data_IF_333702421390
#
_entry.id   IF_333702421390
#
_cell.length_a   1.000
_cell.length_b   1.000
_cell.length_c   1.000
_cell.angle_alpha   90.00
_cell.angle_beta   90.00
_cell.angle_gamma   90.00
#
_symmetry.space_group_name_H-M   'P 1'
#
loop_
_entity.id
_entity.type
_entity.pdbx_description
1 polymer ?
#
# COMPACT_ATOMS: atom_id res chain seq x y z
N UNK A 1 -1.85 -31.72 4.21
CA UNK A 1 -3.13 -31.33 3.05
C UNK A 1 -3.65 -30.19 2.41
N UNK A 2 -3.34 -28.96 3.48
CA UNK A 2 -3.66 -27.35 3.15
C UNK A 2 -2.51 -26.70 2.42
N UNK A 3 -0.93 -27.40 2.56
CA UNK A 3 0.31 -26.71 1.79
C UNK A 3 0.00 -27.01 0.00
N UNK A 4 -0.58 -28.01 0.16
CA UNK A 4 -1.00 -27.88 -1.82
C UNK A 4 -1.88 -26.89 -2.08
N UNK A 5 -2.65 -26.95 -1.78
CA UNK A 5 -3.89 -25.36 -2.04
C UNK A 5 -3.07 -23.83 -1.58
N UNK A 6 -2.53 -24.06 -1.14
CA UNK A 6 -2.14 -22.29 -1.15
C UNK A 6 -0.79 -22.65 -2.29
N UNK A 7 -0.04 -23.08 -2.42
CA UNK A 7 0.83 -23.24 -3.32
C UNK A 7 0.32 -23.00 -4.76
N UNK A 8 -0.60 -23.92 -5.23
CA UNK A 8 -1.39 -23.90 -6.64
C UNK A 8 -2.53 -22.65 -6.65
N UNK A 9 -2.68 -21.99 -5.57
CA UNK A 9 -3.06 -20.61 -5.63
C UNK A 9 -2.27 -19.76 -5.82
N UNK A 10 -0.90 -19.82 -5.59
CA UNK A 10 -0.11 -18.59 -5.56
C UNK A 10 0.27 -18.91 -7.09
N UNK A 11 0.48 -20.03 -7.45
CA UNK A 11 1.08 -20.49 -8.75
C UNK A 11 0.37 -20.17 -10.21
N UNK A 12 -1.21 -19.89 -9.60
CA UNK A 12 -1.74 -19.24 -10.70
C UNK A 12 -2.04 -17.71 -10.75
N UNK A 13 -1.07 -16.95 -9.79
CA UNK A 13 -1.34 -15.60 -9.64
C UNK A 13 -1.35 -14.89 -10.75
N UNK A 14 -0.06 -15.44 -11.92
CA UNK A 14 0.59 -14.91 -12.82
C UNK A 14 -0.11 -14.95 -13.91
N UNK A 15 -1.05 -15.92 -13.93
CA UNK A 15 -2.05 -16.01 -15.06
C UNK A 15 -3.31 -15.45 -15.05
N UNK A 16 -3.78 -15.28 -13.51
CA UNK A 16 -5.05 -14.89 -13.28
C UNK A 16 -4.97 -12.92 -13.47
N UNK A 17 -3.73 -12.49 -13.28
CA UNK A 17 -3.68 -10.84 -13.55
C UNK A 17 -2.47 -10.73 -14.58
N UNK A 18 -2.35 -11.85 -15.93
CA UNK A 18 -1.70 -11.62 -17.19
C UNK A 18 -1.86 -10.39 -17.27
N UNK A 19 -3.59 -9.82 -17.97
CA UNK A 19 -3.82 -8.85 -19.00
C UNK A 19 -4.17 -7.87 -17.79
N UNK A 20 -3.77 -7.30 -16.96
CA UNK A 20 -4.39 -6.19 -16.05
C UNK A 20 -4.99 -4.88 -16.98
N UNK A 21 -6.07 -4.59 -16.71
CA UNK A 21 -7.13 -3.26 -17.61
C UNK A 21 -6.57 -1.80 -17.13
N UNK A 22 -6.14 -1.93 -15.69
CA UNK A 22 -5.54 -0.58 -14.97
C UNK A 22 -4.43 -1.27 -14.32
N UNK A 23 -3.56 -0.06 -13.52
CA UNK A 23 -2.60 0.32 -12.61
C UNK A 23 -3.31 0.61 -11.45
N UNK A 24 -4.46 1.25 -11.40
CA UNK A 24 -4.99 1.89 -10.28
C UNK A 24 -5.17 0.74 -8.93
N UNK A 25 -4.73 1.07 -7.84
CA UNK A 25 -5.23 0.01 -6.54
C UNK A 25 -5.14 0.89 -5.09
N UNK A 26 -6.46 0.26 -4.41
CA UNK A 26 -6.87 0.30 -3.74
C UNK A 26 -6.25 0.17 -2.63
N UNK A 27 -5.16 0.61 -2.02
CA UNK A 27 -4.18 0.01 -1.13
C UNK A 27 -4.86 0.03 0.44
N UNK A 28 -5.49 1.39 0.95
CA UNK A 28 -5.79 1.85 2.26
C UNK A 28 -7.05 1.43 2.17
N UNK A 29 -7.94 0.90 1.52
CA UNK A 29 -9.55 -0.11 1.33
C UNK A 29 -8.85 -1.27 2.35
N UNK A 30 -7.90 -1.43 1.30
CA UNK A 30 -7.06 -3.37 1.46
C UNK A 30 -6.63 -3.23 3.05
N UNK A 31 -5.63 -2.25 2.95
CA UNK A 31 -5.38 -2.33 4.68
C UNK A 31 -6.54 -1.92 5.89
N UNK A 32 -7.00 -1.17 5.80
CA UNK A 32 -7.86 -1.52 6.73
C UNK A 32 -9.24 -2.72 6.58
N UNK A 33 -9.12 -3.47 5.85
CA UNK A 33 -10.03 -4.75 5.56
C UNK A 33 -9.23 -5.74 6.06
N UNK A 34 -7.61 -6.30 5.85
CA UNK A 34 -6.72 -7.02 6.24
C UNK A 34 -6.61 -6.61 7.80
N UNK A 35 -6.42 -5.68 8.06
CA UNK A 35 -5.88 -5.21 9.74
C UNK A 35 -6.85 -5.55 10.66
N UNK A 36 -8.29 -5.48 10.10
CA UNK A 36 -9.55 -6.04 10.86
C UNK A 36 -9.77 -7.35 10.73
N UNK A 37 -9.50 -8.32 9.75
CA UNK A 37 -9.52 -9.73 9.75
C UNK A 37 -8.45 -9.99 10.36
N UNK A 38 -7.04 -9.68 10.87
CA UNK A 38 -6.19 -10.29 11.68
C UNK A 38 -5.95 -9.13 13.25
N UNK A 39 -6.63 -8.92 13.26
CA UNK A 39 -6.66 -7.61 14.74
C UNK A 39 -6.66 -8.28 16.29
N UNK A 40 -7.99 -9.39 16.17
CA UNK A 40 -8.33 -10.43 17.22
C UNK A 40 -6.68 -11.08 17.79
N UNK A 41 -6.08 -11.56 16.96
CA UNK A 41 -4.16 -12.34 16.92
C UNK A 41 -3.47 -11.74 16.71
N UNK A 42 -3.49 -10.42 16.50
CA UNK A 42 -2.33 -9.85 16.03
C UNK A 42 -1.59 -10.85 14.20
N UNK A 43 -0.09 -9.88 14.40
CA UNK A 43 0.19 -10.39 13.38
C UNK A 43 1.38 -9.37 12.51
N UNK A 44 1.36 -9.73 10.95
CA UNK A 44 2.00 -9.09 10.01
C UNK A 44 1.42 -8.69 8.55
N UNK A 45 1.09 -7.49 8.28
CA UNK A 45 0.53 -7.40 6.70
C UNK A 45 1.92 -6.87 6.18
N UNK A 46 2.47 -8.14 5.06
CA UNK A 46 3.39 -7.94 3.92
C UNK A 46 2.71 -7.08 2.67
N UNK A 47 3.07 -6.04 2.29
CA UNK A 47 2.54 -5.24 1.23
C UNK A 47 3.45 -5.22 0.16
N UNK A 48 3.03 -5.75 -1.19
CA UNK A 48 3.91 -5.87 -2.48
C UNK A 48 3.52 -4.30 -4.01
N UNK A 49 3.63 -3.33 -3.52
CA UNK A 49 3.15 -2.47 -4.29
C UNK A 49 3.83 -1.93 -5.62
N UNK A 50 3.66 -1.32 -6.90
CA UNK A 50 4.36 -1.05 -8.13
C UNK A 50 3.80 0.23 -8.21
N UNK A 51 2.63 0.88 -7.41
CA UNK A 51 2.22 1.83 -8.32
C UNK A 51 1.20 3.32 -7.42
N UNK A 52 1.61 4.52 -7.45
CA UNK A 52 0.84 4.80 -6.33
C UNK A 52 -0.59 4.73 -6.05
N UNK A 53 -1.40 4.98 -4.80
CA UNK A 53 -2.82 4.26 -4.68
C UNK A 53 -3.82 5.62 -5.33
N UNK A 54 -4.32 5.34 -5.85
CA UNK A 54 -5.36 6.35 -6.66
C UNK A 54 -6.70 5.86 -6.78
N UNK A 55 -7.43 5.07 -6.01
CA UNK A 55 -8.69 4.21 -6.23
C UNK A 55 -8.75 4.03 -4.24
N UNK A 56 -10.16 4.36 -3.75
CA UNK A 56 -10.74 3.89 -2.86
C UNK A 56 -10.39 5.32 -1.58
N UNK A 57 -10.82 5.07 -0.29
CA UNK A 57 -10.27 5.32 0.91
C UNK A 57 -8.41 5.42 0.69
N UNK A 58 -8.06 6.58 1.24
CA UNK A 58 -6.80 7.05 1.22
C UNK A 58 -5.91 7.06 -0.10
N UNK A 59 -7.00 7.53 -1.38
CA UNK A 59 -6.35 7.56 -2.34
C UNK A 59 -5.15 9.38 -2.52
N UNK A 60 -4.44 8.65 -3.10
CA UNK A 60 -3.64 10.23 -3.13
C UNK A 60 -2.93 10.46 -4.81
N UNK A 61 -3.15 11.57 -5.20
CA UNK A 61 -2.71 12.14 -6.25
C UNK A 61 -1.41 12.22 -6.32
N UNK A 62 -0.35 12.64 -7.31
CA UNK A 62 1.01 12.89 -7.60
C UNK A 62 0.61 14.69 -7.23
N UNK A 63 1.66 15.07 -6.31
CA UNK A 63 1.60 16.35 -5.84
C UNK A 63 3.42 17.06 -6.00
N UNK A 64 4.19 16.31 -6.79
CA UNK A 64 5.27 16.85 -7.09
C UNK A 64 5.35 17.78 -8.71
N UNK A 65 5.82 18.91 -8.63
CA UNK A 65 6.02 19.91 -9.69
C UNK A 65 7.26 19.68 -10.26
N UNK A 66 7.18 19.23 -11.71
CA UNK A 66 8.74 18.69 -12.42
C UNK A 66 9.27 19.98 -12.39
N UNK A 67 8.98 21.54 -12.36
CA UNK A 67 9.82 22.76 -12.61
C UNK A 67 10.44 22.83 -11.45
N UNK A 68 9.77 22.17 -9.98
CA UNK A 68 10.85 22.72 -8.74
C UNK A 68 11.33 21.92 -8.07
N UNK A 69 11.77 20.63 -9.11
CA UNK A 69 12.77 19.81 -8.24
C UNK A 69 13.85 20.24 -8.57
N UNK A 70 14.31 21.27 -8.83
CA UNK A 70 15.96 21.85 -8.58
C UNK A 70 15.92 22.97 -7.64
N UNK A 71 14.63 23.18 -7.10
CA UNK A 71 14.40 24.23 -6.01
C UNK A 71 14.83 24.05 -4.86
N UNK A 72 15.48 24.82 -4.15
CA UNK A 72 16.36 24.70 -2.91
C UNK A 72 15.28 24.32 -1.51
N UNK A 73 13.62 24.65 -1.88
CA UNK A 73 12.45 24.37 -1.01
C UNK A 73 12.08 22.89 -0.71
N UNK A 74 12.28 22.11 0.00
CA UNK A 74 11.92 20.95 0.42
C UNK A 74 10.63 20.54 0.55
N UNK A 75 9.61 20.48 -0.45
CA UNK A 75 7.97 20.49 -0.38
C UNK A 75 7.60 18.96 -0.24
N UNK A 76 6.67 18.86 0.22
CA UNK A 76 6.11 17.77 0.22
C UNK A 76 6.61 16.52 1.24
N UNK A 77 7.02 17.05 2.21
CA UNK A 77 7.54 15.76 3.03
C UNK A 77 6.62 15.37 4.47
N UNK A 78 5.88 16.25 4.17
CA UNK A 78 4.05 15.54 5.15
C UNK A 78 3.33 15.12 4.65
N UNK A 79 2.77 14.25 5.28
CA UNK A 79 1.95 13.32 4.30
C UNK A 79 0.66 13.28 3.90
N UNK A 80 0.08 13.24 3.06
CA UNK A 80 -1.04 13.74 2.26
C UNK A 80 -2.43 14.22 3.21
N UNK A 81 -2.59 12.54 3.82
CA UNK A 81 -3.72 12.26 4.67
C UNK A 81 -3.14 11.79 5.86
N UNK A 82 -3.78 12.39 7.26
CA UNK A 82 -3.84 11.05 8.16
C UNK A 82 -3.82 9.87 8.50
N UNK A 83 -4.88 8.98 7.72
CA UNK A 83 -5.31 8.14 7.65
C UNK A 83 -4.33 6.70 7.39
N UNK A 84 -2.93 6.76 6.89
CA UNK A 84 -1.81 6.07 6.95
C UNK A 84 -1.15 5.93 8.46
N UNK A 85 -1.52 7.41 9.29
CA UNK A 85 -0.68 7.19 10.58
C UNK A 85 -1.85 6.73 11.22
N UNK A 86 -3.49 6.79 11.25
CA UNK A 86 -4.52 6.55 11.97
C UNK A 86 -4.35 5.03 12.10
N UNK A 87 -4.22 5.11 11.16
CA UNK A 87 -4.29 3.10 10.62
C UNK A 87 -3.20 2.47 11.10
N UNK A 88 -1.58 3.33 11.03
CA UNK A 88 -0.62 2.63 12.21
C UNK A 88 -0.75 2.82 13.53
N UNK A 89 -1.51 3.82 13.75
CA UNK A 89 -1.45 3.82 15.72
C UNK A 89 -2.81 2.46 16.13
N UNK A 90 -3.73 2.69 15.02
CA UNK A 90 -4.71 1.01 15.35
C UNK A 90 -3.55 0.00 15.45
N UNK A 91 -3.04 -0.30 14.27
CA UNK A 91 -2.44 -1.73 13.71
C UNK A 91 -1.26 -1.57 15.23
N UNK A 92 -0.62 -0.56 15.99
CA UNK A 92 -0.09 -0.84 17.65
C UNK A 92 -0.76 -1.58 18.73
N UNK A 93 -2.23 -0.90 18.35
CA UNK A 93 -3.23 -1.40 19.78
C UNK A 93 -3.26 -3.05 19.16
N UNK A 94 -3.30 -3.72 18.32
CA UNK A 94 -3.77 -4.72 18.11
C UNK A 94 -2.70 -5.61 17.74
N UNK A 95 -1.43 -5.45 18.13
CA UNK A 95 -0.26 -5.99 17.82
C UNK A 95 0.17 -6.48 15.96
N UNK A 96 0.00 -5.17 15.35
CA UNK A 96 -0.27 -5.50 13.73
C UNK A 96 1.50 -4.66 13.65
N UNK A 97 1.98 -5.83 13.24
CA UNK A 97 2.88 -4.63 11.79
C UNK A 97 2.35 -4.48 10.48
N UNK A 98 3.33 -3.55 9.61
CA UNK A 98 3.19 -3.29 7.96
C UNK A 98 4.16 -3.58 7.59
N UNK A 99 4.75 -4.21 6.67
CA UNK A 99 5.95 -4.00 5.80
C UNK A 99 5.38 -3.59 4.26
N UNK A 100 5.72 -2.20 3.47
CA UNK A 100 5.84 -1.90 2.48
C UNK A 100 7.14 -2.47 1.83
N UNK A 101 6.71 -3.65 0.77
CA UNK A 101 7.69 -3.30 -0.01
C UNK A 101 7.66 -2.79 -1.63
N UNK A 102 8.08 -1.49 -2.11
CA UNK A 102 7.72 -0.39 -3.06
C UNK A 102 8.79 -1.05 -4.06
N UNK A 103 7.92 -1.29 -5.13
CA UNK A 103 9.03 -1.80 -6.81
C UNK A 103 8.18 -0.72 -8.15
N UNK A 104 8.30 0.69 -7.31
CA UNK A 104 7.59 1.44 -8.79
C UNK A 104 8.79 2.32 -9.22
N UNK A 105 8.88 2.81 -10.41
CA UNK A 105 10.08 3.25 -11.43
C UNK A 105 9.63 4.39 -11.53
N UNK A 106 8.12 5.10 -10.69
CA UNK A 106 7.48 6.30 -10.71
C UNK A 106 7.10 7.28 -9.23
N UNK A 107 6.83 8.53 -9.48
CA UNK A 107 6.50 8.88 -8.09
C UNK A 107 5.23 8.30 -7.17
N UNK A 108 5.45 7.66 -6.29
CA UNK A 108 4.76 6.86 -4.86
C UNK A 108 4.65 7.37 -4.11
N UNK A 109 4.88 9.30 -3.50
CA UNK A 109 4.72 9.45 -2.62
C UNK A 109 4.89 8.74 -0.86
N UNK A 110 6.14 8.62 -0.75
CA UNK A 110 6.79 7.62 0.18
C UNK A 110 6.96 8.51 1.76
N UNK A 111 6.19 10.37 1.53
CA UNK A 111 6.00 10.75 2.69
C UNK A 111 4.63 10.46 3.72
N UNK A 112 3.58 9.45 2.62
CA UNK A 112 2.43 9.91 2.94
C UNK A 112 2.37 8.06 3.08
N UNK A 113 2.87 7.43 2.26
CA UNK A 113 3.08 5.67 2.52
C UNK A 113 3.91 5.60 3.66
#
# INVERSE_FOLDING_TARGET
>A
MQMWVIRSFVEKLPVLFEKPTSSSNCIGSALKIVHELIAEIGGRITVFQTTLPTLGAASLKPREDPNQRAGNDVQNLVPATDFYKTLALECTGHQVALDLFLLNTHYADLATL
#
